data_IF_043100760546
#
_entry.id   IF_043100760546
#
_cell.length_a   1.000
_cell.length_b   1.000
_cell.length_c   1.000
_cell.angle_alpha   90.00
_cell.angle_beta   90.00
_cell.angle_gamma   90.00
#
_symmetry.space_group_name_H-M   'P 1'
#
loop_
_entity.id
_entity.type
_entity.pdbx_description
1 polymer ?
#
# COMPACT_ATOMS: atom_id res chain seq x y z
N UNK A 1 -12.86 -29.04 36.14
CA UNK A 1 -13.52 -29.33 35.08
C UNK A 1 -13.62 -27.83 34.88
N UNK A 2 -14.59 -26.94 35.65
CA UNK A 2 -14.50 -25.17 35.52
C UNK A 2 -13.63 -24.75 35.30
N UNK A 3 -12.60 -24.56 36.63
CA UNK A 3 -10.93 -24.03 35.89
C UNK A 3 -10.19 -23.95 34.52
N UNK A 4 -10.55 -25.28 33.77
CA UNK A 4 -10.03 -25.68 32.57
C UNK A 4 -10.30 -24.81 31.46
N UNK A 5 -11.62 -24.53 31.67
CA UNK A 5 -12.37 -23.86 30.86
C UNK A 5 -12.29 -22.47 30.46
N UNK A 6 -12.01 -21.88 32.02
CA UNK A 6 -10.97 -20.74 32.20
C UNK A 6 -9.88 -20.05 31.99
N UNK A 7 -8.66 -21.15 31.87
CA UNK A 7 -7.72 -21.71 31.22
C UNK A 7 -8.01 -21.40 30.03
N UNK A 8 -8.41 -22.08 29.06
CA UNK A 8 -8.42 -22.27 27.54
C UNK A 8 -9.13 -21.40 27.10
N UNK A 9 -9.90 -20.39 27.48
CA UNK A 9 -10.63 -19.19 27.68
C UNK A 9 -9.50 -18.35 27.17
N UNK A 10 -8.93 -17.96 28.29
CA UNK A 10 -8.02 -17.23 28.60
C UNK A 10 -6.30 -17.44 27.72
N UNK A 11 -6.01 -18.57 27.47
CA UNK A 11 -4.91 -18.88 26.12
C UNK A 11 -5.66 -18.04 24.79
N UNK A 12 -6.81 -18.60 24.76
CA UNK A 12 -7.59 -18.36 23.59
C UNK A 12 -7.89 -16.69 23.39
N UNK A 13 -8.04 -16.03 24.51
CA UNK A 13 -7.82 -14.92 24.29
C UNK A 13 -6.34 -14.18 24.20
N UNK A 14 -5.29 -14.49 25.05
CA UNK A 14 -3.96 -13.89 24.53
C UNK A 14 -3.64 -14.35 23.05
N UNK A 15 -3.86 -16.03 22.26
CA UNK A 15 -3.53 -15.91 20.88
C UNK A 15 -4.17 -14.75 20.28
N UNK A 16 -5.20 -14.90 20.37
CA UNK A 16 -6.09 -13.79 19.56
C UNK A 16 -5.55 -12.73 19.71
N UNK A 17 -4.97 -11.74 20.76
CA UNK A 17 -4.36 -10.68 20.99
C UNK A 17 -2.88 -10.97 20.22
N UNK A 18 -2.43 -11.98 20.45
CA UNK A 18 -0.79 -11.79 19.57
C UNK A 18 -1.04 -12.39 18.20
N UNK A 19 -2.23 -12.59 17.46
CA UNK A 19 -2.39 -12.13 16.21
C UNK A 19 -2.58 -11.25 15.99
N UNK A 20 -2.78 -10.58 16.63
CA UNK A 20 -2.57 -8.77 16.18
C UNK A 20 -1.53 -7.97 15.07
N UNK A 21 -0.91 -9.00 14.73
CA UNK A 21 0.12 -8.62 13.91
C UNK A 21 0.00 -7.10 12.97
N UNK A 22 -0.08 -6.19 12.75
CA UNK A 22 -0.57 -4.46 12.31
C UNK A 22 -0.03 -4.86 10.38
N UNK A 23 -1.25 -5.11 10.01
CA UNK A 23 -1.33 -4.94 8.49
C UNK A 23 -0.81 -3.60 8.14
N UNK A 24 -0.58 -2.42 9.17
CA UNK A 24 0.65 -1.44 8.80
C UNK A 24 1.57 -1.56 8.69
N UNK A 25 2.02 -2.75 9.23
CA UNK A 25 3.62 -2.70 9.28
C UNK A 25 4.12 -3.34 7.53
N UNK A 26 3.21 -4.50 7.46
CA UNK A 26 3.67 -5.10 5.86
C UNK A 26 3.91 -4.29 4.96
N UNK A 27 2.47 -3.16 5.29
CA UNK A 27 2.09 -1.85 4.20
C UNK A 27 3.20 -1.20 4.00
N UNK A 28 3.50 -0.64 5.17
CA UNK A 28 4.97 0.32 5.40
C UNK A 28 6.28 -0.26 4.88
N UNK A 29 6.56 -1.31 5.84
CA UNK A 29 7.46 -1.89 4.99
C UNK A 29 7.39 -2.38 3.29
N UNK A 30 6.79 -2.88 2.65
CA UNK A 30 6.50 -2.74 1.31
C UNK A 30 6.53 -1.48 0.73
N UNK A 31 6.21 -1.07 1.56
CA UNK A 31 6.77 0.77 0.71
C UNK A 31 7.74 1.22 0.49
N UNK A 32 8.36 0.77 2.01
CA UNK A 32 9.96 1.29 1.69
C UNK A 32 10.91 0.27 0.56
N UNK A 33 10.30 -0.73 1.10
CA UNK A 33 11.47 -2.29 0.10
C UNK A 33 10.80 -1.48 -1.42
N UNK A 34 9.80 -1.72 -1.93
CA UNK A 34 9.51 -0.93 -3.21
C UNK A 34 9.92 0.11 -3.49
N UNK A 35 10.59 1.03 -2.81
CA UNK A 35 11.42 2.24 -2.87
C UNK A 35 10.17 3.28 -3.03
N UNK A 36 9.02 2.62 -3.16
CA UNK A 36 7.68 4.27 -3.77
C UNK A 36 8.02 5.57 -2.75
N UNK A 37 8.67 5.04 -1.63
CA UNK A 37 9.30 6.53 -0.40
C UNK A 37 10.22 7.47 -0.97
N UNK A 38 10.50 6.94 -2.08
CA UNK A 38 11.68 7.87 -2.48
C UNK A 38 10.94 9.38 -3.57
N UNK A 39 9.55 8.62 -4.53
CA UNK A 39 9.13 10.02 -4.83
C UNK A 39 7.72 10.46 -4.01
N UNK A 40 6.72 9.00 -3.36
CA UNK A 40 5.88 9.65 -2.96
C UNK A 40 6.05 9.76 -1.20
N UNK A 41 4.82 10.31 -0.82
CA UNK A 41 4.91 10.63 0.80
C UNK A 41 3.07 10.20 1.11
N UNK A 42 2.95 10.24 2.10
CA UNK A 42 1.42 9.81 2.80
C UNK A 42 1.45 11.12 3.63
N UNK A 43 -0.01 11.97 3.72
CA UNK A 43 -0.44 13.03 4.08
C UNK A 43 0.73 14.07 4.66
N UNK A 44 1.49 14.14 3.64
CA UNK A 44 2.26 15.36 3.68
C UNK A 44 2.73 16.88 3.05
N UNK A 45 1.82 16.06 1.87
CA UNK A 45 1.34 16.98 0.62
C UNK A 45 2.38 16.42 -0.72
N UNK A 46 2.72 17.34 -1.45
CA UNK A 46 3.30 16.98 -2.86
C UNK A 46 4.67 16.87 -2.71
N UNK A 47 5.69 16.33 -3.39
CA UNK A 47 7.14 16.17 -3.83
C UNK A 47 7.41 15.80 -4.53
N UNK A 48 8.29 14.22 -4.83
CA UNK A 48 8.22 14.44 -6.37
C UNK A 48 6.99 13.48 -7.31
N UNK A 49 6.34 12.65 -6.55
CA UNK A 49 5.13 12.27 -6.93
C UNK A 49 4.15 13.14 -6.44
N UNK A 50 2.70 12.39 -6.65
CA UNK A 50 1.53 13.22 -5.62
C UNK A 50 1.88 12.50 -4.16
N UNK A 51 0.84 13.06 -2.93
CA UNK A 51 0.62 12.36 -1.70
C UNK A 51 -0.25 11.16 -2.26
N UNK A 52 -0.40 10.40 -1.49
CA UNK A 52 -1.28 9.00 -1.81
C UNK A 52 -2.36 8.67 -0.31
N UNK A 53 -2.19 9.44 0.10
CA UNK A 53 -3.30 10.04 1.52
C UNK A 53 -4.21 9.85 0.35
N UNK A 54 -5.34 8.63 0.84
CA UNK A 54 -6.50 8.60 0.94
C UNK A 54 -6.40 8.18 -1.05
N UNK A 55 -5.35 7.56 -1.25
CA UNK A 55 -5.86 7.67 -2.83
C UNK A 55 -6.43 6.49 -3.18
N UNK A 56 -7.06 5.44 -2.40
CA UNK A 56 -8.22 4.58 -2.68
C UNK A 56 -9.48 5.44 -3.12
N UNK A 57 -10.10 6.42 -2.50
CA UNK A 57 -10.88 7.46 -2.46
C UNK A 57 -11.14 7.54 -4.42
N UNK A 58 -9.70 7.98 -4.85
CA UNK A 58 -9.45 8.47 -6.55
C UNK A 58 -9.15 7.33 -7.88
N UNK A 59 -8.82 5.86 -6.99
CA UNK A 59 -8.52 4.93 -8.12
C UNK A 59 -9.42 3.94 -7.22
N UNK A 60 -9.67 2.86 -8.05
CA UNK A 60 -9.70 1.65 -7.54
C UNK A 60 -9.18 0.28 -7.15
N UNK A 61 -8.82 -0.62 -6.76
CA UNK A 61 -7.89 -1.75 -6.75
C UNK A 61 -7.21 -2.06 -7.79
N UNK A 62 -7.60 -2.04 -8.56
CA UNK A 62 -7.02 -2.72 -10.00
C UNK A 62 -6.49 -1.42 -10.52
N UNK A 63 -6.79 -0.38 -10.37
CA UNK A 63 -6.56 0.45 -10.97
C UNK A 63 -4.82 0.94 -10.47
N UNK A 64 -5.30 1.09 -8.91
CA UNK A 64 -3.79 0.90 -7.77
C UNK A 64 -3.01 -0.06 -8.24
N UNK A 65 -3.26 -1.49 -8.89
CA UNK A 65 -2.63 -2.59 -9.01
C UNK A 65 -1.89 -2.14 -10.07
N UNK A 66 -2.28 -1.49 -11.74
CA UNK A 66 -2.08 -0.75 -13.17
C UNK A 66 -1.28 -0.06 -12.71
N UNK A 67 -1.00 1.05 -11.81
CA UNK A 67 -0.25 2.10 -11.41
C UNK A 67 1.23 1.81 -11.37
N UNK A 68 1.40 0.44 -10.81
CA UNK A 68 2.50 -0.14 -10.15
C UNK A 68 3.15 -1.40 -11.02
N UNK A 69 2.22 -1.94 -11.50
CA UNK A 69 2.73 -2.91 -12.75
C UNK A 69 2.75 -2.68 -14.31
N UNK A 70 1.68 -1.77 -14.62
CA UNK A 70 1.76 -1.45 -15.61
C UNK A 70 1.27 0.20 -15.87
N UNK A 71 2.26 1.04 -15.80
CA UNK A 71 1.81 2.41 -15.68
C UNK A 71 1.25 2.97 -16.50
N UNK A 72 1.60 2.58 -18.03
CA UNK A 72 1.26 3.35 -19.35
C UNK A 72 -0.34 3.10 -19.51
N UNK A 73 -0.64 1.97 -18.79
CA UNK A 73 -2.40 2.02 -19.79
C UNK A 73 -3.02 2.65 -18.76
N UNK A 74 -2.56 3.57 -17.24
CA UNK A 74 -3.14 3.82 -16.61
C UNK A 74 -2.88 5.58 -17.10
N UNK A 75 -1.53 5.95 -17.61
CA UNK A 75 -1.27 7.45 -18.04
C UNK A 75 -2.62 7.41 -19.61
N UNK A 76 -2.48 6.22 -20.82
CA UNK A 76 -3.46 6.71 -21.67
C UNK A 76 -5.23 6.24 -20.87
N UNK A 77 -4.93 5.28 -20.17
CA UNK A 77 -7.02 5.32 -19.94
C UNK A 77 -7.69 6.72 -19.08
N UNK A 78 -6.44 7.34 -18.56
CA UNK A 78 -6.86 8.48 -18.03
C UNK A 78 -6.20 9.70 -18.39
N UNK A 79 -5.93 9.96 -20.11
CA UNK A 79 -4.98 10.98 -20.52
C UNK A 79 -4.42 11.89 -19.30
N UNK A 80 -3.36 11.25 -18.41
CA UNK A 80 -2.63 12.23 -17.71
C UNK A 80 -0.84 11.93 -17.23
N UNK A 81 -0.52 11.99 -18.45
CA UNK A 81 0.85 11.60 -18.20
C UNK A 81 1.02 13.03 -17.69
N UNK A 82 2.36 13.42 -17.09
CA UNK A 82 2.62 14.31 -16.68
C UNK A 82 4.00 15.01 -17.71
N UNK A 83 3.97 16.06 -18.22
CA UNK A 83 5.34 16.47 -19.50
C UNK A 83 6.37 17.42 -18.90
N UNK A 84 5.90 18.06 -17.42
CA UNK A 84 6.70 19.16 -17.39
C UNK A 84 7.85 18.71 -16.07
N UNK A 85 9.07 19.52 -16.07
CA UNK A 85 10.20 19.58 -15.35
C UNK A 85 9.68 20.14 -13.28
N UNK A 86 9.94 18.73 -12.84
CA UNK A 86 9.51 19.00 -11.52
C UNK A 86 8.64 17.64 -11.08
N UNK A 87 7.81 16.75 -12.25
CA UNK A 87 7.00 15.82 -11.89
C UNK A 87 6.83 14.39 -13.44
N UNK A 88 7.91 13.90 -13.33
CA UNK A 88 7.71 13.51 -14.40
C UNK A 88 7.43 12.38 -13.99
N UNK A 89 6.86 11.28 -15.18
CA UNK A 89 5.65 10.39 -15.43
C UNK A 89 6.28 9.04 -14.30
N UNK A 90 6.23 8.73 -13.69
CA UNK A 90 6.15 7.82 -12.88
C UNK A 90 6.45 6.15 -13.24
N UNK A 91 7.57 5.85 -13.46
CA UNK A 91 8.53 5.21 -13.86
C UNK A 91 7.70 3.65 -13.56
N UNK A 92 7.64 2.91 -14.37
CA UNK A 92 7.40 1.12 -14.39
C UNK A 92 8.18 0.38 -13.47
N UNK A 93 7.99 0.30 -12.05
CA UNK A 93 8.22 -0.27 -11.09
C UNK A 93 8.19 -1.78 -10.86
N UNK A 94 8.27 -2.44 -12.09
CA UNK A 94 8.45 -4.10 -12.58
C UNK A 94 7.89 -4.47 -11.07
N UNK A 95 7.05 -4.48 -10.19
CA UNK A 95 6.55 -4.99 -9.46
C UNK A 95 5.77 -5.93 -9.70
N UNK A 96 5.87 -7.45 -9.46
CA UNK A 96 4.65 -8.60 -9.35
C UNK A 96 4.04 -7.98 -9.19
N UNK A 97 2.24 -8.77 -9.74
CA UNK A 97 0.99 -8.76 -9.08
C UNK A 97 1.05 -9.58 -7.91
N UNK A 98 1.99 -10.39 -8.01
CA UNK A 98 2.28 -11.86 -6.87
C UNK A 98 2.55 -10.96 -6.07
N UNK A 99 3.11 -9.96 -5.66
CA UNK A 99 3.81 -9.13 -4.28
C UNK A 99 2.71 -8.02 -3.93
N UNK A 100 1.39 -8.30 -4.64
CA UNK A 100 0.26 -7.59 -3.97
C UNK A 100 -0.64 -8.42 -3.92
#
# INVERSE_FOLDING_TARGET
>A
MKSSYLIILFLFFIFISLSSYSITDEGRSLFVEKRCVTCHVVGRGVFVGPDLWKVNNKYSKTDMISWISNTDSIYEKYNKKPINTGYPPMPNMKVSTSDL
#
